data_IF_218389623704
#
_entry.id   IF_218389623704
#
_cell.length_a   1.000
_cell.length_b   1.000
_cell.length_c   1.000
_cell.angle_alpha   90.00
_cell.angle_beta   90.00
_cell.angle_gamma   90.00
#
_symmetry.space_group_name_H-M   'P 1'
#
loop_
_entity.id
_entity.type
_entity.pdbx_description
1 polymer ?
#
# COMPACT_ATOMS: atom_id res chain seq x y z
N UNK A 1 -8.70 -17.64 -12.84
CA UNK A 1 -7.95 -16.82 -11.23
C UNK A 1 -7.84 -17.69 -9.96
N UNK A 2 -6.78 -16.93 -9.20
CA UNK A 2 -6.84 -17.74 -7.92
C UNK A 2 -7.73 -17.23 -7.07
N UNK A 3 -8.45 -18.15 -6.59
CA UNK A 3 -9.20 -17.64 -4.81
C UNK A 3 -8.26 -17.02 -4.19
N UNK A 4 -9.34 -16.31 -3.27
CA UNK A 4 -9.20 -15.43 -2.39
C UNK A 4 -7.94 -15.98 -1.33
N UNK A 5 -8.46 -17.33 -0.62
CA UNK A 5 -7.14 -18.14 0.37
C UNK A 5 -5.99 -18.66 -0.93
N UNK A 6 -6.01 -19.23 -2.14
CA UNK A 6 -4.57 -18.86 -2.26
C UNK A 6 -4.24 -17.99 -2.54
N UNK A 7 -4.42 -17.35 -3.10
CA UNK A 7 -3.97 -15.66 -3.59
C UNK A 7 -3.47 -15.57 -1.55
N UNK A 8 -3.46 -15.52 -0.69
CA UNK A 8 -3.50 -15.43 0.90
C UNK A 8 -2.34 -16.26 1.14
N UNK A 9 -2.24 -17.69 0.51
CA UNK A 9 -1.05 -18.48 0.51
C UNK A 9 0.50 -17.74 0.17
N UNK A 10 0.13 -17.55 -1.30
CA UNK A 10 1.08 -17.33 -1.95
C UNK A 10 1.47 -15.91 -1.88
N UNK A 11 0.91 -14.87 -1.24
CA UNK A 11 1.30 -13.44 -1.01
C UNK A 11 2.02 -13.87 0.76
N UNK A 12 1.62 -15.03 1.87
CA UNK A 12 2.73 -15.44 2.94
C UNK A 12 3.98 -16.19 2.58
N UNK A 13 3.68 -17.04 1.37
CA UNK A 13 5.19 -17.31 0.57
C UNK A 13 6.01 -16.65 0.34
N UNK A 14 5.42 -15.72 -0.61
CA UNK A 14 5.81 -14.39 -0.95
C UNK A 14 6.81 -13.44 -0.04
N UNK A 15 5.93 -13.13 0.91
CA UNK A 15 6.63 -12.50 1.80
C UNK A 15 7.83 -13.23 2.56
N UNK A 16 7.85 -14.06 3.04
CA UNK A 16 8.74 -15.36 3.55
C UNK A 16 10.33 -15.29 2.84
N UNK A 17 9.71 -15.07 1.31
CA UNK A 17 10.77 -15.14 0.29
C UNK A 17 11.54 -13.97 0.21
N UNK A 18 10.92 -13.07 0.50
CA UNK A 18 11.12 -11.39 0.53
C UNK A 18 11.15 -11.03 -0.59
N UNK A 19 10.44 -11.24 -1.54
CA UNK A 19 10.11 -10.94 -2.96
C UNK A 19 9.44 -9.69 -3.24
N UNK A 20 9.83 -8.67 -4.37
CA UNK A 20 9.04 -7.46 -4.52
C UNK A 20 7.41 -7.77 -4.54
N UNK A 21 6.61 -6.92 -3.89
CA UNK A 21 5.11 -7.07 -4.30
C UNK A 21 4.72 -5.65 -4.39
N UNK A 22 4.00 -5.94 -5.76
CA UNK A 22 2.73 -4.06 -5.71
C UNK A 22 1.40 -4.71 -5.97
N UNK A 23 0.87 -3.64 -5.20
CA UNK A 23 -0.60 -3.98 -5.78
C UNK A 23 -1.52 -2.42 -5.93
N UNK A 24 -2.30 -2.53 -7.22
CA UNK A 24 -3.00 -1.16 -7.83
C UNK A 24 -4.39 -1.66 -8.04
N UNK A 25 -5.40 -0.59 -8.36
CA UNK A 25 -6.50 -0.33 -8.58
C UNK A 25 -6.41 -0.03 -10.13
N UNK A 26 -7.11 -0.57 -10.99
CA UNK A 26 -6.41 -0.09 -12.42
C UNK A 26 -8.23 -0.76 -12.95
N UNK A 27 -9.32 -1.07 -12.51
CA UNK A 27 -10.46 -1.15 -12.90
C UNK A 27 -10.96 -0.28 -12.54
N UNK A 28 -11.03 0.86 -12.89
CA UNK A 28 -11.87 2.37 -12.75
C UNK A 28 -12.29 2.76 -14.18
N UNK A 29 -13.29 3.75 -14.35
CA UNK A 29 -13.67 4.68 -15.31
C UNK A 29 -12.84 6.36 -15.13
N UNK A 30 -12.28 6.31 -16.09
CA UNK A 30 -11.12 7.25 -15.86
C UNK A 30 -11.70 8.73 -15.63
N UNK A 31 -11.35 9.24 -14.51
CA UNK A 31 -12.38 10.79 -13.64
C UNK A 31 -11.76 11.96 -15.07
N UNK A 32 -12.74 12.77 -14.66
CA UNK A 32 -12.91 14.42 -15.45
C UNK A 32 -11.47 14.96 -14.83
N UNK A 33 -11.19 14.91 -13.50
CA UNK A 33 -10.21 15.70 -13.07
C UNK A 33 -9.36 14.49 -12.54
N UNK A 34 -8.34 15.59 -11.91
CA UNK A 34 -7.35 14.74 -10.87
C UNK A 34 -7.94 14.15 -9.83
N UNK A 35 -8.75 15.46 -9.05
CA UNK A 35 -9.33 14.98 -8.03
C UNK A 35 -10.36 13.60 -7.76
N UNK A 36 -10.77 13.31 -8.89
CA UNK A 36 -11.32 11.67 -9.33
C UNK A 36 -10.52 10.34 -9.05
N UNK A 37 -9.52 10.92 -9.05
CA UNK A 37 -8.51 9.37 -8.81
C UNK A 37 -8.52 9.40 -7.58
N UNK A 38 -8.89 10.30 -6.35
CA UNK A 38 -8.34 10.02 -4.96
C UNK A 38 -9.96 9.84 -4.38
N UNK A 39 -10.00 8.35 -3.69
CA UNK A 39 -11.10 7.92 -3.72
C UNK A 39 -11.72 8.29 -2.16
N UNK A 40 -12.43 8.03 -1.67
CA UNK A 40 -13.40 8.87 -0.08
C UNK A 40 -12.67 8.14 0.68
N UNK A 41 -11.79 6.75 0.92
CA UNK A 41 -11.37 5.69 1.42
C UNK A 41 -10.40 5.90 1.66
N UNK A 42 -9.12 7.00 1.02
CA UNK A 42 -8.14 7.58 0.96
C UNK A 42 -7.53 6.52 0.44
N UNK A 43 -7.30 6.19 -0.45
CA UNK A 43 -6.87 5.09 -2.09
C UNK A 43 -6.61 5.62 -3.49
N UNK A 44 -6.47 5.66 -4.36
CA UNK A 44 -5.68 6.23 -5.66
C UNK A 44 -5.74 5.39 -6.88
N UNK A 45 -6.26 5.80 -7.10
CA UNK A 45 -6.81 5.08 -8.71
C UNK A 45 -5.89 4.80 -9.62
N UNK A 46 -5.57 3.74 -10.53
CA UNK A 46 -4.17 4.16 -11.19
C UNK A 46 -2.73 4.08 -10.50
N UNK A 47 -2.32 4.22 -9.18
CA UNK A 47 -1.70 3.88 -8.52
C UNK A 47 -1.32 2.78 -7.68
N UNK A 48 0.16 2.72 -8.14
CA UNK A 48 0.86 1.38 -7.29
C UNK A 48 1.37 1.63 -6.25
N UNK A 49 1.16 0.64 -4.94
CA UNK A 49 1.13 0.47 -3.56
C UNK A 49 1.98 -0.30 -3.52
N UNK A 50 3.23 -0.64 -2.91
CA UNK A 50 4.06 -1.35 -2.36
C UNK A 50 2.88 -2.57 -1.22
N UNK A 51 3.27 -3.66 -1.62
CA UNK A 51 2.77 -4.61 -1.07
C UNK A 51 3.69 -4.83 -0.33
N UNK A 52 3.79 -4.75 1.36
CA UNK A 52 4.76 -4.88 2.38
C UNK A 52 4.64 -6.70 2.84
N UNK A 53 4.01 -6.61 3.52
CA UNK A 53 3.67 -7.62 4.64
C UNK A 53 2.18 -8.28 4.51
N UNK A 54 2.13 -9.30 4.30
CA UNK A 54 0.82 -10.29 5.05
C UNK A 54 0.90 -11.01 6.72
N UNK A 55 0.56 -10.81 7.73
CA UNK A 55 -0.04 -11.34 8.60
C UNK A 55 -1.41 -12.31 9.44
N UNK A 56 -1.16 -12.94 10.27
CA UNK A 56 -2.49 -13.72 10.07
C UNK A 56 -2.19 -13.60 12.44
N UNK A 57 -3.17 -12.85 12.55
CA UNK A 57 -3.21 -12.66 13.93
C UNK A 57 -4.68 -13.59 14.55
N UNK A 58 -4.79 -13.53 16.17
CA UNK A 58 -5.34 -14.09 16.74
C UNK A 58 -6.11 -12.89 17.87
N UNK A 59 -7.57 -12.91 17.61
CA UNK A 59 -8.01 -11.82 18.75
C UNK A 59 -8.12 -12.80 20.43
N UNK A 60 -8.18 -11.81 21.06
CA UNK A 60 -8.46 -12.58 22.22
C UNK A 60 -9.56 -13.19 22.43
N UNK A 61 -10.73 -13.46 21.87
CA UNK A 61 -11.13 -14.89 21.62
C UNK A 61 -10.83 -16.00 20.85
N UNK A 62 -9.75 -16.07 20.06
CA UNK A 62 -9.18 -17.01 19.28
C UNK A 62 -9.71 -16.58 17.78
N UNK A 63 -10.45 -15.27 17.36
CA UNK A 63 -11.09 -15.50 16.24
C UNK A 63 -9.97 -14.89 15.37
N UNK A 64 -9.38 -15.91 13.75
CA UNK A 64 -8.56 -15.52 13.75
C UNK A 64 -8.77 -14.43 12.36
N UNK A 65 -7.56 -13.03 12.56
CA UNK A 65 -7.70 -11.67 11.79
C UNK A 65 -6.68 -12.05 10.41
N UNK A 66 -6.57 -11.67 9.21
CA UNK A 66 -5.93 -11.44 8.12
C UNK A 66 -5.61 -10.20 7.99
N UNK A 67 -4.29 -9.70 8.40
CA UNK A 67 -3.73 -8.39 7.97
C UNK A 67 -3.23 -8.06 6.91
N UNK A 68 -3.20 -7.47 5.94
CA UNK A 68 -1.85 -6.91 4.83
C UNK A 68 -1.45 -5.59 5.30
N UNK A 69 -0.10 -5.40 5.32
CA UNK A 69 0.52 -4.27 5.23
C UNK A 69 0.90 -3.37 3.58
N UNK A 70 0.40 -2.27 3.92
CA UNK A 70 0.84 -1.65 2.27
C UNK A 70 1.51 -0.16 2.75
N UNK A 71 1.97 0.43 1.23
CA UNK A 71 2.54 1.43 1.44
C UNK A 71 2.65 2.24 0.02
N UNK A 72 1.82 3.26 0.77
CA UNK A 72 1.93 4.44 -0.82
C UNK A 72 3.35 5.38 -0.98
N UNK A 73 4.10 5.46 -1.71
CA UNK A 73 5.15 5.55 -1.98
C UNK A 73 4.64 7.27 -1.84
N UNK A 74 3.64 8.51 -2.11
CA UNK A 74 3.67 9.63 -1.83
C UNK A 74 3.45 9.68 -0.53
N UNK A 75 3.17 9.19 0.95
CA UNK A 75 3.48 9.40 1.64
C UNK A 75 2.04 9.87 2.40
N UNK A 76 1.44 10.08 3.59
CA UNK A 76 0.08 10.77 3.79
C UNK A 76 -1.29 11.52 2.75
N UNK A 77 -0.13 12.58 2.01
CA UNK A 77 -1.22 13.44 1.73
C UNK A 77 -0.12 13.29 0.42
N UNK A 78 -0.81 13.81 -0.76
CA UNK A 78 -0.47 14.34 -1.94
C UNK A 78 -0.98 16.24 -1.84
N UNK A 79 0.28 16.56 -2.20
CA UNK A 79 -0.14 18.53 -2.58
C UNK A 79 -0.84 18.12 -4.01
N UNK A 80 -1.44 18.45 -4.38
CA UNK A 80 -1.57 18.81 -5.88
C UNK A 80 -2.13 20.19 -6.27
N UNK A 81 -2.24 20.67 -7.61
CA UNK A 81 -3.10 21.51 -7.91
C UNK A 81 -4.31 22.36 -7.68
N UNK A 82 -4.47 21.15 -7.38
CA UNK A 82 -6.00 21.20 -7.06
C UNK A 82 -6.18 21.00 -5.89
N UNK A 83 -5.60 21.06 -4.90
CA UNK A 83 -5.78 20.69 -3.34
C UNK A 83 -4.90 19.80 -2.36
N UNK A 84 -5.29 19.68 -1.59
CA UNK A 84 -4.39 18.36 -0.69
C UNK A 84 -5.57 16.86 -0.34
N UNK A 85 -5.06 15.78 -0.72
CA UNK A 85 -5.81 15.05 -0.94
C UNK A 85 -5.17 13.38 0.62
N UNK A 86 -6.13 12.97 0.47
CA UNK A 86 -5.55 12.15 1.59
C UNK A 86 -5.20 10.87 0.59
N UNK A 87 -4.20 10.32 0.78
CA UNK A 87 -3.81 8.92 0.14
C UNK A 87 -3.01 7.53 0.92
N UNK A 88 -3.65 7.64 2.31
CA UNK A 88 -3.77 6.21 3.00
C UNK A 88 -4.93 6.19 3.19
N UNK A 89 -5.04 4.49 3.47
CA UNK A 89 -6.48 3.58 3.87
C UNK A 89 -7.14 4.36 5.14
N UNK A 90 -8.20 4.66 4.90
CA UNK A 90 -9.23 5.36 6.29
C UNK A 90 -10.43 4.33 6.62
N UNK A 91 -9.94 3.26 6.51
CA UNK A 91 -10.91 2.05 6.90
C UNK A 91 -10.67 1.19 7.90
N UNK A 92 -11.17 -0.03 8.36
CA UNK A 92 -10.36 -0.44 9.14
C UNK A 92 -9.30 -1.15 9.09
N UNK A 93 -8.66 -1.20 10.11
CA UNK A 93 -7.56 -1.47 10.44
C UNK A 93 -6.24 -0.52 10.15
N UNK A 94 -7.04 1.35 9.86
CA UNK A 94 -6.28 2.28 8.94
C UNK A 94 -5.86 2.80 10.65
N UNK A 95 -4.24 3.68 10.04
CA UNK A 95 -3.83 4.20 11.69
C UNK A 95 -4.72 5.27 12.28
N UNK A 96 -4.74 5.03 13.43
CA UNK A 96 -6.06 5.45 14.12
C UNK A 96 -7.56 4.52 14.47
N UNK A 97 -7.02 3.80 13.62
CA UNK A 97 -8.55 3.15 13.99
C UNK A 97 -8.97 2.59 15.21
N UNK A 98 -10.46 2.22 15.21
CA UNK A 98 -10.80 1.61 16.89
C UNK A 98 -10.77 -0.33 16.54
N UNK A 99 -10.35 -0.36 15.85
CA UNK A 99 -10.07 -1.85 15.83
C UNK A 99 -9.02 -2.22 16.47
N UNK A 100 -7.99 -1.49 16.46
CA UNK A 100 -6.55 -1.58 17.53
C UNK A 100 -6.92 -1.60 18.86
N UNK A 101 -7.89 -0.23 18.93
CA UNK A 101 -8.26 -0.12 20.41
C UNK A 101 -9.15 -1.38 21.21
N UNK A 102 -9.57 -1.89 20.17
CA UNK A 102 -10.83 -3.14 20.34
C UNK A 102 -10.19 -4.16 20.91
N UNK A 103 -8.91 -4.52 19.97
CA UNK A 103 -7.88 -5.63 19.52
C UNK A 103 -6.75 -5.52 19.72
N UNK A 104 -6.18 -4.36 21.00
CA UNK A 104 -4.64 -4.25 21.07
C UNK A 104 -3.85 -5.80 20.91
N UNK A 105 -4.25 -6.73 21.28
CA UNK A 105 -3.48 -8.00 20.96
C UNK A 105 -3.14 -8.20 19.50
N UNK A 106 -4.21 -8.12 18.81
CA UNK A 106 -4.07 -8.10 16.96
C UNK A 106 -2.74 -6.87 16.70
N UNK A 107 -3.17 -5.94 17.29
CA UNK A 107 -1.83 -4.82 17.47
C UNK A 107 -0.19 -5.52 17.56
N UNK A 108 -0.51 -5.93 18.78
CA UNK A 108 1.07 -6.57 19.40
C UNK A 108 1.53 -7.24 18.23
N UNK A 109 0.78 -8.65 17.86
CA UNK A 109 1.31 -10.18 17.12
C UNK A 109 1.57 -9.09 15.92
N UNK A 110 0.75 -8.21 15.20
CA UNK A 110 1.51 -7.63 13.94
C UNK A 110 1.95 -6.26 13.91
N UNK A 111 2.39 -6.11 15.22
CA UNK A 111 3.55 -4.94 15.25
C UNK A 111 3.32 -3.49 14.68
N UNK A 112 1.78 -3.27 15.03
CA UNK A 112 1.29 -1.88 14.50
C UNK A 112 2.19 -1.36 15.38
N UNK A 113 2.42 0.09 14.48
CA UNK A 113 3.20 1.23 14.51
C UNK A 113 2.92 2.98 13.67
N UNK A 114 1.37 3.24 14.23
CA UNK A 114 1.86 4.36 13.09
C UNK A 114 2.38 5.23 13.00
N UNK A 115 2.61 5.71 11.63
CA UNK A 115 4.02 6.59 11.33
C UNK A 115 3.43 7.52 10.25
N UNK A 116 4.31 8.58 10.05
CA UNK A 116 3.97 9.32 8.97
C UNK A 116 5.28 9.05 7.19
N UNK A 117 5.07 8.04 6.89
CA UNK A 117 5.46 7.18 6.30
C UNK A 117 4.55 6.52 4.58
N UNK A 118 3.57 6.54 4.78
CA UNK A 118 2.94 5.67 3.80
C UNK A 118 2.35 4.74 4.33
N UNK A 119 2.65 3.87 5.10
CA UNK A 119 2.71 2.80 5.34
C UNK A 119 0.87 2.71 6.22
N UNK A 120 -0.08 1.48 6.11
CA UNK A 120 -0.68 1.41 6.72
C UNK A 120 -0.97 -0.40 6.73
N UNK A 121 -1.99 -1.01 7.67
CA UNK A 121 -2.73 -1.92 7.51
C UNK A 121 -3.79 -1.97 7.06
N UNK A 122 -4.62 -3.23 6.93
CA UNK A 122 -6.32 -2.83 6.04
C UNK A 122 -6.46 -4.78 6.19
N UNK A 123 -7.85 -5.35 5.89
CA UNK A 123 -7.71 -6.18 6.39
C UNK A 123 -7.74 -6.86 5.18
N UNK A 124 -7.31 -8.36 4.84
CA UNK A 124 -7.59 -8.66 3.75
C UNK A 124 -8.71 -9.22 3.11
N UNK A 125 -9.82 -9.08 3.48
CA UNK A 125 -10.73 -9.15 2.76
C UNK A 125 -11.29 -7.45 1.92
N UNK A 126 -10.86 -6.84 2.76
CA UNK A 126 -10.85 -5.16 2.43
C UNK A 126 -10.02 -5.16 1.14
N UNK A 127 -8.79 -5.73 1.16
CA UNK A 127 -7.79 -5.73 -0.19
C UNK A 127 -8.37 -6.17 -1.53
N UNK A 128 -8.99 -7.93 -0.90
CA UNK A 128 -9.80 -8.60 -1.72
C UNK A 128 -10.84 -7.97 -2.93
N UNK A 129 -11.58 -6.76 -2.00
CA UNK A 129 -12.38 -6.28 -2.89
C UNK A 129 -11.88 -4.91 -3.22
N UNK A 130 -10.73 -4.65 -3.04
CA UNK A 130 -10.69 -2.82 -3.47
C UNK A 130 -9.32 -3.10 -4.63
N UNK A 131 -8.17 -3.99 -4.47
CA UNK A 131 -7.19 -4.31 -5.10
C UNK A 131 -7.61 -5.39 -6.36
N UNK A 132 -7.60 -4.84 -7.45
CA UNK A 132 -7.87 -5.91 -8.69
C UNK A 132 -6.45 -6.33 -9.15
N UNK A 133 -5.44 -5.84 -9.12
CA UNK A 133 -3.94 -6.30 -9.37
C UNK A 133 -3.09 -6.57 -8.75
N UNK A 134 -2.31 -7.18 -8.37
CA UNK A 134 -0.87 -7.64 -7.64
C UNK A 134 -0.11 -8.30 -8.66
N UNK A 135 1.16 -7.62 -8.37
CA UNK A 135 2.65 -7.68 -9.23
C UNK A 135 3.33 -8.44 -8.31
N UNK A 136 4.52 -9.76 -8.85
CA UNK A 136 5.31 -10.14 -7.78
C UNK A 136 6.69 -10.14 -8.70
N UNK A 137 7.54 -9.69 -8.31
CA UNK A 137 8.96 -9.56 -9.09
C UNK A 137 9.61 -10.64 -7.75
N UNK A 138 9.91 -12.11 -8.79
CA UNK A 138 10.38 -13.05 -7.68
C UNK A 138 12.00 -13.91 -7.87
N UNK A 139 11.99 -12.33 -7.43
CA UNK A 139 13.93 -12.25 -6.83
C UNK A 139 13.71 -11.78 -5.24
N UNK A 140 14.37 -12.85 -4.77
CA UNK A 140 14.58 -12.09 -3.95
C UNK A 140 15.01 -11.02 -3.52
N UNK A 141 15.21 -9.92 -2.28
CA UNK A 141 15.95 -8.80 -2.17
C UNK A 141 16.94 -9.19 -1.07
N UNK A 142 18.39 -8.77 -1.33
CA UNK A 142 19.37 -9.07 -0.35
C UNK A 142 19.25 -8.26 1.05
N UNK A 143 18.15 -7.17 1.44
CA UNK A 143 17.63 -6.80 2.39
C UNK A 143 16.49 -6.89 2.84
N UNK A 144 15.55 -7.56 4.00
CA UNK A 144 14.00 -7.56 4.29
C UNK A 144 13.61 -6.44 3.91
N UNK A 145 12.29 -6.21 3.23
CA UNK A 145 11.69 -5.73 3.32
C UNK A 145 10.64 -5.01 4.46
N UNK A 146 10.59 -5.73 5.43
CA UNK A 146 10.34 -5.45 6.38
C UNK A 146 11.22 -4.53 7.79
N UNK A 147 12.27 -5.05 7.64
CA UNK A 147 13.10 -4.44 8.54
C UNK A 147 13.96 -3.16 8.17
N UNK A 148 13.61 -2.65 7.11
CA UNK A 148 13.41 -1.17 7.00
C UNK A 148 12.25 -0.41 6.84
N UNK A 149 11.27 -0.93 6.88
CA UNK A 149 10.36 -0.16 6.69
C UNK A 149 10.62 0.60 8.13
N UNK A 150 11.12 0.39 9.02
CA UNK A 150 10.82 0.66 10.48
C UNK A 150 12.46 1.87 11.09
N UNK A 151 12.92 1.74 10.01
CA UNK A 151 14.24 2.37 10.25
C UNK A 151 14.22 4.07 10.08
N UNK A 152 14.27 4.96 10.51
CA UNK A 152 14.66 6.34 10.19
C UNK A 152 15.33 6.74 9.36
N UNK A 153 15.01 7.10 8.28
CA UNK A 153 16.27 7.87 7.08
C UNK A 153 16.57 8.94 7.80
N UNK A 154 17.90 8.80 7.80
CA UNK A 154 18.22 10.52 8.25
C UNK A 154 18.02 11.09 7.06
N UNK A 155 17.13 12.67 7.54
CA UNK A 155 17.07 13.49 6.35
C UNK A 155 18.70 13.85 5.55
N UNK A 156 18.59 13.21 4.39
CA UNK A 156 19.16 13.47 2.99
C UNK A 156 18.90 14.68 2.37
N UNK A 157 19.14 15.76 2.41
CA UNK A 157 19.04 16.70 1.38
C UNK A 157 19.37 16.88 0.15
N UNK A 158 18.52 15.79 -0.61
CA UNK A 158 18.35 16.13 -1.85
C UNK A 158 17.28 15.26 -2.81
N UNK A 159 16.30 16.37 -3.69
CA UNK A 159 15.33 15.71 -4.25
C UNK A 159 15.99 14.74 -5.20
N UNK A 160 15.79 13.83 -6.16
CA UNK A 160 16.63 13.33 -7.29
C UNK A 160 15.44 13.02 -7.68
N UNK A 161 14.70 13.98 -8.29
CA UNK A 161 13.60 13.34 -9.15
C UNK A 161 14.32 13.02 -10.94
N UNK A 162 14.22 11.88 -10.81
CA UNK A 162 14.83 11.34 -12.59
C UNK A 162 13.08 11.35 -13.30
N UNK A 163 13.15 12.71 -13.39
CA UNK A 163 12.09 12.85 -14.86
C UNK A 163 12.93 11.79 -16.00
N UNK A 164 11.80 11.26 -17.31
CA UNK A 164 12.22 10.72 -18.24
C UNK A 164 11.78 11.66 -19.28
N UNK A 165 13.05 12.91 -19.32
CA UNK A 165 13.12 13.85 -20.53
C UNK A 165 13.36 13.17 -22.01
N UNK A 166 12.10 12.45 -22.58
CA UNK A 166 12.16 12.78 -23.93
C UNK A 166 11.12 11.75 -24.23
N UNK A 167 9.89 12.32 -24.51
CA UNK A 167 9.17 11.81 -26.56
C UNK A 167 7.61 12.75 -26.48
N UNK A 168 8.53 13.99 -26.52
CA UNK A 168 7.83 14.46 -27.26
C UNK A 168 9.16 15.55 -28.89
N UNK A 169 8.93 14.09 -30.05
CA UNK A 169 9.72 14.61 -31.00
C UNK A 169 8.40 15.93 -31.56
N UNK A 170 8.92 17.32 -32.08
CA UNK A 170 8.48 17.86 -32.24
C UNK A 170 7.77 17.72 -34.17
N UNK A 171 6.33 17.57 -34.26
CA UNK A 171 5.34 17.77 -35.68
C UNK A 171 5.70 19.16 -35.81
N UNK A 172 6.58 19.77 -36.53
CA UNK A 172 5.79 21.03 -36.66
C UNK A 172 5.31 21.33 -38.14
N UNK A 173 4.39 22.26 -38.13
CA UNK A 173 3.70 22.67 -39.17
C UNK A 173 4.49 22.89 -40.62
N UNK A 174 4.16 22.38 -41.99
CA UNK A 174 4.16 23.25 -43.02
C UNK A 174 2.40 23.07 -43.37
#
# INVERSE_FOLDING_TARGET
SLSNAELWARLLDYDARNYVMTASITKFDPPADLAGYFREDGLVLGHAYSLISGKLAATANGEAVQLVMLRNPHGKTCDTVEGVFPSKWRGAWCDGSYCWATHPEVASQVGYSPMDDGIFWMSWQDFCETFDKTCVLAKSMQEPRAARAFQRRKKQPTAVCLGLERMASHGTLQ
#
